data_IF_988017349348
#
_entry.id   IF_988017349348
#
_cell.length_a   1.000
_cell.length_b   1.000
_cell.length_c   1.000
_cell.angle_alpha   90.00
_cell.angle_beta   90.00
_cell.angle_gamma   90.00
#
_symmetry.space_group_name_H-M   'P 1'
#
loop_
_entity.id
_entity.type
_entity.pdbx_description
1 polymer ?
#
# COMPACT_ATOMS: atom_id res chain seq x y z
N UNK A 1 13.59 -25.74 6.87
CA UNK A 1 12.97 -24.33 5.96
C UNK A 1 12.46 -24.77 4.78
N UNK A 2 11.66 -24.71 4.25
CA UNK A 2 11.18 -25.02 2.55
C UNK A 2 10.93 -23.49 2.20
N UNK A 3 11.53 -23.83 0.74
CA UNK A 3 10.94 -22.01 0.34
C UNK A 3 9.59 -21.61 0.16
N UNK A 4 8.49 -21.76 0.45
CA UNK A 4 7.53 -21.88 0.56
C UNK A 4 7.17 -21.15 1.75
N UNK A 5 7.71 -21.21 3.03
CA UNK A 5 7.93 -20.51 4.00
C UNK A 5 8.37 -19.14 4.48
N UNK A 6 9.57 -19.29 3.55
CA UNK A 6 10.58 -17.60 2.92
C UNK A 6 9.61 -16.68 2.08
N UNK A 7 8.54 -17.45 1.31
CA UNK A 7 7.91 -16.73 0.86
C UNK A 7 6.99 -16.22 1.21
N UNK A 8 6.40 -16.99 2.42
CA UNK A 8 4.82 -16.66 3.20
C UNK A 8 5.36 -15.71 4.27
N UNK A 9 6.72 -15.45 4.37
CA UNK A 9 7.46 -14.13 5.36
C UNK A 9 7.69 -13.13 4.77
N UNK A 10 7.48 -12.43 3.67
CA UNK A 10 7.65 -11.64 2.83
C UNK A 10 6.55 -10.71 2.25
N UNK A 11 5.30 -11.42 2.72
CA UNK A 11 3.72 -11.32 2.25
C UNK A 11 3.04 -9.62 3.24
N UNK A 12 3.54 -8.96 2.61
CA UNK A 12 2.48 -7.91 3.36
C UNK A 12 0.98 -7.62 2.93
N UNK A 13 0.39 -7.24 4.08
CA UNK A 13 -0.89 -6.82 3.44
C UNK A 13 -1.32 -5.45 3.88
N UNK A 14 -2.11 -4.81 2.63
CA UNK A 14 -2.27 -3.24 2.80
C UNK A 14 -3.94 -3.22 3.42
N UNK A 15 -4.47 -2.88 3.58
CA UNK A 15 -5.97 -1.97 4.03
C UNK A 15 -5.78 -0.34 3.14
N UNK A 16 -6.39 -0.08 2.37
CA UNK A 16 -6.18 0.75 1.99
C UNK A 16 -7.76 1.77 1.74
N UNK A 17 -7.99 2.43 2.38
CA UNK A 17 -9.20 3.37 1.83
C UNK A 17 -9.29 4.51 0.67
N UNK A 18 -9.89 4.16 -0.41
CA UNK A 18 -9.95 4.86 -1.39
C UNK A 18 -11.07 5.98 -1.45
N UNK A 19 -10.60 7.03 -2.15
CA UNK A 19 -11.16 8.01 -2.61
C UNK A 19 -12.06 7.19 -4.01
N UNK A 20 -13.55 7.82 -3.92
CA UNK A 20 -14.60 7.68 -4.98
C UNK A 20 -14.49 6.22 -5.68
N UNK A 21 -14.30 5.33 -4.54
CA UNK A 21 -15.29 3.79 -5.05
C UNK A 21 -16.25 3.88 -4.63
N UNK A 22 -17.86 4.20 -5.76
CA UNK A 22 -18.67 4.01 -5.56
C UNK A 22 -19.64 2.93 -5.95
N UNK A 23 -19.19 2.06 -7.34
CA UNK A 23 -20.05 0.95 -7.77
C UNK A 23 -19.06 0.07 -8.41
N UNK A 24 -20.03 -0.83 -8.94
CA UNK A 24 -18.77 -2.12 -9.79
C UNK A 24 -18.18 -1.97 -10.76
N UNK A 25 -18.70 -0.66 -11.69
CA UNK A 25 -17.94 -0.23 -12.46
C UNK A 25 -16.14 0.48 -11.99
N UNK A 26 -16.40 0.98 -10.80
CA UNK A 26 -14.97 1.62 -10.07
C UNK A 26 -14.36 0.36 -9.70
N UNK A 27 -15.06 -0.96 -9.28
CA UNK A 27 -14.42 -1.79 -8.73
C UNK A 27 -13.57 -3.20 -9.85
N UNK A 28 -14.70 -2.62 -11.39
CA UNK A 28 -13.51 -3.31 -11.95
C UNK A 28 -12.77 -2.90 -13.12
N UNK A 29 -12.34 -1.32 -12.75
CA UNK A 29 -11.84 -0.33 -13.38
C UNK A 29 -10.74 -0.72 -12.75
N UNK A 30 -10.60 -0.95 -11.04
CA UNK A 30 -9.51 -1.48 -10.62
C UNK A 30 -8.90 -2.27 -10.11
N UNK A 31 -9.64 -3.67 -10.54
CA UNK A 31 -9.15 -4.86 -10.43
C UNK A 31 -8.46 -5.06 -12.21
N UNK A 32 -9.31 -4.66 -13.11
CA UNK A 32 -8.04 -4.68 -14.63
C UNK A 32 -7.05 -3.70 -14.58
N UNK A 33 -6.67 -2.67 -13.62
CA UNK A 33 -5.27 -1.74 -13.48
C UNK A 33 -4.62 -2.53 -12.62
N UNK A 34 -4.43 -3.29 -11.59
CA UNK A 34 -4.13 -3.14 -10.40
C UNK A 34 -3.47 -4.86 -10.72
N UNK A 35 -4.18 -5.68 -11.64
CA UNK A 35 -3.67 -6.81 -12.14
C UNK A 35 -2.68 -6.92 -12.79
N UNK A 36 -2.02 -6.22 -13.30
CA UNK A 36 -1.24 -5.97 -14.14
C UNK A 36 0.27 -5.43 -13.57
N UNK A 37 0.53 -4.95 -11.73
CA UNK A 37 1.24 -5.08 -11.45
C UNK A 37 1.92 -6.17 -10.56
N UNK A 38 2.99 -6.83 -11.38
CA UNK A 38 3.37 -7.99 -10.37
C UNK A 38 3.70 -7.68 -9.14
N UNK A 39 3.70 -8.84 -8.61
CA UNK A 39 3.53 -9.29 -7.13
C UNK A 39 2.54 -8.48 -6.31
N UNK A 40 1.29 -7.86 -6.78
CA UNK A 40 0.28 -7.27 -6.32
C UNK A 40 -0.49 -8.41 -6.26
N UNK A 41 -1.62 -8.82 -5.12
CA UNK A 41 -2.31 -9.59 -5.30
C UNK A 41 -3.56 -9.40 -4.36
N UNK A 42 -5.13 -8.55 -5.44
CA UNK A 42 -6.14 -8.07 -4.31
C UNK A 42 -6.94 -9.02 -4.16
N UNK A 43 -7.17 -9.38 -2.80
CA UNK A 43 -7.94 -10.19 -1.86
C UNK A 43 -9.53 -9.45 -1.95
N UNK A 44 -9.78 -8.00 -1.72
CA UNK A 44 -10.95 -7.64 -1.52
C UNK A 44 -11.07 -6.74 -1.97
N UNK A 45 -12.28 -6.24 -2.27
CA UNK A 45 -12.75 -4.83 -2.76
C UNK A 45 -14.22 -4.65 -2.18
N UNK A 46 -14.59 -3.50 -1.42
CA UNK A 46 -15.47 -3.45 -0.44
C UNK A 46 -15.90 -2.31 -0.98
N UNK A 47 -17.35 -1.84 -1.56
CA UNK A 47 -17.51 -0.66 -1.95
C UNK A 47 -18.03 0.20 -1.13
N UNK A 48 -19.02 -0.42 -0.18
CA UNK A 48 -19.92 0.00 0.77
C UNK A 48 -18.99 0.61 2.05
N UNK A 49 -17.73 0.08 2.22
CA UNK A 49 -16.58 1.00 3.01
C UNK A 49 -15.20 1.72 2.42
N UNK A 50 -15.36 1.77 1.30
CA UNK A 50 -14.26 2.20 0.11
C UNK A 50 -13.20 1.14 0.03
N UNK A 51 -12.99 -0.13 0.64
CA UNK A 51 -11.91 -0.27 0.79
C UNK A 51 -11.53 -1.03 0.14
N UNK A 52 -9.89 -1.38 -0.20
CA UNK A 52 -9.10 -2.36 -1.03
C UNK A 52 -8.18 -2.87 -0.50
N UNK A 53 -8.46 -4.20 -0.35
CA UNK A 53 -7.46 -5.35 0.65
C UNK A 53 -6.54 -5.85 -0.20
N UNK A 54 -5.32 -5.42 -0.54
CA UNK A 54 -4.35 -6.74 -1.23
C UNK A 54 -3.09 -6.97 -0.38
N UNK A 55 -2.38 -7.70 -1.18
CA UNK A 55 -1.02 -8.86 -0.42
C UNK A 55 -0.13 -7.84 -1.72
N UNK A 56 1.09 -7.89 -1.33
CA UNK A 56 2.24 -7.10 -1.89
C UNK A 56 3.37 -7.63 -1.34
N UNK A 57 4.36 -8.46 -2.47
CA UNK A 57 5.66 -8.75 -1.66
C UNK A 57 6.70 -7.74 -1.79
N UNK A 58 6.72 -6.30 -2.03
CA UNK A 58 7.81 -5.53 -1.88
C UNK A 58 7.66 -4.25 -2.14
N UNK A 59 8.34 -3.20 -1.10
CA UNK A 59 7.94 -2.02 -0.49
C UNK A 59 7.29 -1.13 -2.28
N UNK A 60 8.51 -1.36 -3.39
CA UNK A 60 7.94 -0.65 -4.77
C UNK A 60 6.76 -1.03 -5.27
N UNK A 61 6.18 -2.34 -5.09
CA UNK A 61 4.67 -2.75 -5.62
C UNK A 61 3.78 -1.85 -4.70
N UNK A 62 3.78 -1.39 -3.84
CA UNK A 62 3.09 -0.52 -3.21
C UNK A 62 3.12 0.95 -3.59
N UNK A 63 4.04 0.92 -3.71
CA UNK A 63 4.30 2.75 -4.60
C UNK A 63 3.66 2.48 -6.11
N UNK A 64 3.95 1.41 -6.60
CA UNK A 64 3.83 1.27 -8.35
C UNK A 64 1.54 1.43 -8.02
N UNK A 65 1.07 0.39 -7.02
CA UNK A 65 -0.09 0.63 -6.36
C UNK A 65 -0.86 1.66 -6.24
N UNK A 66 -0.39 2.52 -5.46
CA UNK A 66 -0.44 4.01 -4.81
C UNK A 66 -0.13 5.04 -5.94
N UNK A 67 0.62 4.99 -7.06
CA UNK A 67 0.52 5.39 -8.58
C UNK A 67 -0.51 5.46 -9.04
N UNK A 68 -0.90 3.79 -9.39
CA UNK A 68 -1.77 3.52 -10.49
C UNK A 68 -3.05 4.13 -9.79
N UNK A 69 -3.00 3.74 -8.74
CA UNK A 69 -4.27 3.97 -8.34
C UNK A 69 -4.84 5.62 -8.33
N UNK A 70 -4.26 6.88 -8.14
CA UNK A 70 -3.80 7.95 -8.39
C UNK A 70 -4.10 8.09 -9.96
N UNK A 71 -3.60 7.77 -10.81
CA UNK A 71 -3.32 7.60 -12.04
C UNK A 71 -5.57 7.59 -12.78
N UNK A 72 -5.94 6.23 -12.04
CA UNK A 72 -7.45 6.01 -12.73
C UNK A 72 -8.02 6.35 -11.29
N UNK A 73 -8.26 7.43 -11.05
CA UNK A 73 -9.02 8.51 -10.10
C UNK A 73 -9.12 8.03 -8.79
N UNK A 74 -8.92 7.02 -8.20
CA UNK A 74 -9.14 6.33 -6.79
C UNK A 74 -8.01 6.92 -6.37
N UNK A 75 -7.31 7.92 -5.53
CA UNK A 75 -6.33 8.09 -4.78
C UNK A 75 -6.57 7.20 -3.43
N UNK A 76 -5.73 6.52 -2.90
CA UNK A 76 -5.32 6.20 -1.02
C UNK A 76 -5.50 7.38 -0.47
N UNK A 77 -6.52 7.46 0.92
CA UNK A 77 -6.49 8.83 1.63
C UNK A 77 -6.20 8.16 2.91
N UNK A 78 -6.85 6.89 3.41
CA UNK A 78 -5.48 6.26 4.27
C UNK A 78 -5.14 4.96 3.82
N UNK A 79 -4.43 4.29 4.54
CA UNK A 79 -3.53 3.11 4.74
C UNK A 79 -3.26 1.97 5.51
N UNK A 80 -3.81 1.18 6.36
CA UNK A 80 -3.03 0.38 7.19
C UNK A 80 -2.36 -0.59 6.56
N UNK A 81 -0.90 -0.78 7.25
CA UNK A 81 -0.27 -1.86 6.86
C UNK A 81 0.16 -3.23 7.96
N UNK A 82 -0.63 -4.15 7.29
CA UNK A 82 -0.11 -5.50 8.56
C UNK A 82 1.12 -6.07 7.49
N UNK A 83 2.07 -5.67 8.28
CA UNK A 83 3.50 -6.38 8.15
C UNK A 83 3.62 -7.65 8.66
N UNK A 84 2.67 -8.66 7.95
CA UNK A 84 3.11 -10.11 8.92
C UNK A 84 4.66 -10.40 9.57
N UNK A 85 4.47 -10.69 10.29
CA UNK A 85 5.43 -10.85 11.43
C UNK A 85 7.08 -10.55 10.96
N UNK A 86 7.71 -9.77 10.78
CA UNK A 86 8.94 -9.65 10.16
C UNK A 86 9.69 -9.38 11.47
N UNK A 87 10.44 -10.66 11.76
CA UNK A 87 11.32 -10.52 12.89
C UNK A 87 12.48 -9.41 11.77
N UNK A 88 12.67 -8.58 12.37
CA UNK A 88 13.70 -7.55 12.00
C UNK A 88 13.58 -6.17 10.64
N UNK A 89 13.91 -5.30 10.96
CA UNK A 89 14.68 -4.42 10.56
C UNK A 89 14.47 -3.59 9.17
N UNK A 90 13.33 -2.73 8.97
CA UNK A 90 13.19 -1.67 8.34
C UNK A 90 12.12 -0.64 8.42
N UNK A 91 12.35 -0.23 10.08
CA UNK A 91 11.67 1.05 10.32
C UNK A 91 12.42 2.15 10.24
N UNK A 92 13.41 2.59 9.57
CA UNK A 92 14.32 3.50 10.07
C UNK A 92 14.13 4.98 8.84
N UNK A 93 13.82 4.24 7.77
CA UNK A 93 14.04 5.30 6.57
C UNK A 93 12.67 5.82 6.02
N UNK A 94 11.86 6.06 6.94
CA UNK A 94 10.56 7.07 6.57
C UNK A 94 10.44 8.28 7.49
N UNK A 95 10.87 8.71 8.57
CA UNK A 95 10.80 9.10 9.36
C UNK A 95 12.20 10.13 9.93
N UNK A 96 12.88 10.22 8.69
CA UNK A 96 14.02 11.66 8.84
C UNK A 96 14.31 12.33 7.82
N UNK A 97 13.40 12.85 6.82
CA UNK A 97 13.16 14.01 5.97
C UNK A 97 11.83 14.04 5.91
N UNK A 98 11.30 15.38 6.39
CA UNK A 98 11.50 16.61 6.95
C UNK A 98 11.21 17.09 8.22
N UNK A 99 11.16 17.70 9.00
CA UNK A 99 10.75 18.19 9.88
C UNK A 99 11.76 18.91 10.76
N UNK A 100 11.38 20.76 10.75
CA UNK A 100 12.10 21.67 11.80
C UNK A 100 13.48 22.18 11.62
N UNK A 101 13.56 23.12 11.01
CA UNK A 101 14.47 24.15 11.51
C UNK A 101 13.24 25.35 11.63
N UNK A 102 13.68 25.32 13.44
CA UNK A 102 12.76 25.86 14.36
C UNK A 102 14.48 26.86 14.68
N UNK A 103 14.54 28.16 14.76
CA UNK A 103 15.51 29.32 14.74
C UNK A 103 16.11 29.07 15.48
N UNK A 104 17.67 29.58 15.25
CA UNK A 104 19.18 29.86 16.10
C UNK A 104 18.42 31.71 16.51
N UNK A 105 18.79 32.22 17.71
CA UNK A 105 18.76 33.37 17.95
C UNK A 105 20.30 33.71 17.86
N UNK A 106 21.16 35.19 17.33
CA UNK A 106 21.60 36.00 17.55
C UNK A 106 23.00 35.59 18.60
N UNK A 107 24.14 35.32 18.11
CA UNK A 107 25.30 35.56 18.18
C UNK A 107 26.54 34.69 17.63
#
# INVERSE_FOLDING_TARGET
MTYIEELKTRIMKAMANLQDLKCDEDKKVILRNLSRIMDLRIIDIDIENNMLHFLYARPITFQKAKKELLRIGFPIQSCKLNKGRTKGRYEKDIIQSSGVQAGAPWW
#
